data_IF_513420606786
#
_entry.id   IF_513420606786
#
_cell.length_a   1.000
_cell.length_b   1.000
_cell.length_c   1.000
_cell.angle_alpha   90.00
_cell.angle_beta   90.00
_cell.angle_gamma   90.00
#
_symmetry.space_group_name_H-M   'P 1'
#
loop_
_entity.id
_entity.type
_entity.pdbx_description
1 polymer ?
#
# COMPACT_ATOMS: atom_id res chain seq x y z
N UNK A 1 23.43 -9.58 -1.20
CA UNK A 1 22.17 -8.36 -0.65
C UNK A 1 20.83 -8.93 -0.78
N UNK A 2 20.76 -9.94 -1.00
CA UNK A 2 19.23 -10.74 -1.16
C UNK A 2 18.73 -10.74 -0.33
N UNK A 3 19.52 -11.73 0.71
CA UNK A 3 19.33 -12.52 1.89
C UNK A 3 19.02 -11.01 2.92
N UNK A 4 19.30 -10.08 3.40
CA UNK A 4 19.00 -9.26 4.07
C UNK A 4 17.39 -8.71 3.85
N UNK A 5 17.18 -8.69 2.27
CA UNK A 5 16.16 -8.11 2.06
C UNK A 5 14.51 -8.86 2.13
N UNK A 6 15.08 -10.09 1.84
CA UNK A 6 14.25 -11.07 2.45
C UNK A 6 13.92 -11.57 3.19
N UNK A 7 14.72 -11.55 3.78
CA UNK A 7 14.78 -11.70 5.79
C UNK A 7 13.84 -10.42 6.36
N UNK A 8 13.67 -8.76 5.66
CA UNK A 8 13.11 -7.77 6.09
C UNK A 8 11.29 -7.79 5.10
N UNK A 9 11.18 -8.25 4.26
CA UNK A 9 9.77 -8.81 4.25
C UNK A 9 9.35 -10.08 4.73
N UNK A 10 9.96 -10.30 5.49
CA UNK A 10 9.37 -11.35 6.11
C UNK A 10 9.26 -10.63 7.96
N UNK A 11 9.76 -10.18 8.07
CA UNK A 11 10.12 -9.17 8.96
C UNK A 11 8.53 -8.36 9.29
N UNK A 12 8.72 -7.90 8.28
CA UNK A 12 7.32 -7.10 7.80
C UNK A 12 6.13 -7.91 7.87
N UNK A 13 6.09 -8.54 7.37
CA UNK A 13 5.26 -9.60 7.00
C UNK A 13 4.74 -10.47 8.47
N UNK A 14 5.70 -10.65 9.36
CA UNK A 14 4.91 -10.87 10.32
C UNK A 14 4.29 -10.02 11.36
N UNK A 15 4.93 -8.69 11.52
CA UNK A 15 4.64 -7.47 12.10
C UNK A 15 3.18 -7.19 11.72
N UNK A 16 2.43 -7.12 10.55
CA UNK A 16 1.39 -6.82 9.77
C UNK A 16 0.24 -8.02 10.30
N UNK A 17 0.59 -9.12 10.22
CA UNK A 17 0.29 -10.33 10.99
C UNK A 17 -0.23 -10.10 11.85
N UNK A 18 0.40 -9.92 13.05
CA UNK A 18 0.43 -9.90 14.61
C UNK A 18 -0.17 -8.41 15.25
N UNK A 19 -0.23 -7.28 14.03
CA UNK A 19 -0.69 -6.26 14.65
C UNK A 19 -2.38 -5.89 14.09
N UNK A 20 -2.74 -7.44 13.31
CA UNK A 20 -3.99 -7.70 12.64
C UNK A 20 -4.58 -7.15 11.51
N UNK A 21 -3.56 -6.38 10.98
CA UNK A 21 -3.89 -6.14 9.49
C UNK A 21 -3.94 -6.77 8.16
N UNK A 22 -3.57 -8.16 8.32
CA UNK A 22 -3.58 -9.13 7.30
C UNK A 22 -4.29 -10.59 8.75
N UNK A 23 -4.75 -11.25 7.71
CA UNK A 23 -5.39 -12.80 8.56
C UNK A 23 -5.35 -13.65 7.33
N UNK A 24 -5.24 -15.30 7.63
CA UNK A 24 -4.88 -16.33 6.71
C UNK A 24 -4.06 -15.67 5.65
N UNK A 25 -4.15 -16.61 4.52
CA UNK A 25 -3.46 -15.90 3.45
C UNK A 25 -3.82 -14.70 2.61
N UNK A 26 -4.36 -13.49 3.54
CA UNK A 26 -4.30 -12.42 2.59
C UNK A 26 -3.49 -11.54 2.85
N UNK A 27 -3.09 -10.75 1.88
CA UNK A 27 -2.02 -9.62 1.38
C UNK A 27 -0.73 -10.40 1.12
N UNK A 28 -0.28 -9.19 0.32
CA UNK A 28 1.09 -9.60 -0.58
C UNK A 28 2.05 -8.18 -0.19
N UNK A 29 3.76 -8.83 -0.08
CA UNK A 29 4.42 -7.61 -0.02
C UNK A 29 5.81 -8.36 -1.61
N UNK A 30 5.69 -7.11 -1.97
CA UNK A 30 7.08 -7.23 -3.45
C UNK A 30 7.84 -6.20 -3.22
N UNK A 31 9.10 -6.01 -3.27
CA UNK A 31 10.39 -4.91 -3.67
C UNK A 31 10.96 -5.35 -5.02
N UNK A 32 11.20 -4.48 -5.12
CA UNK A 32 12.14 -4.23 -6.34
C UNK A 32 13.56 -4.11 -6.41
N UNK A 33 14.29 -5.26 -7.20
CA UNK A 33 15.73 -5.16 -7.03
C UNK A 33 15.88 -4.85 -8.41
N UNK A 34 17.27 -4.83 -8.78
CA UNK A 34 18.67 -4.59 -9.95
C UNK A 34 17.80 -5.57 -10.82
N UNK A 35 17.76 -6.90 -10.32
CA UNK A 35 17.75 -7.94 -11.52
C UNK A 35 15.84 -8.64 -11.52
N UNK A 36 15.24 -7.81 -11.15
CA UNK A 36 13.43 -7.59 -10.86
C UNK A 36 13.06 -7.32 -10.00
N UNK A 37 12.21 -8.71 -9.08
CA UNK A 37 11.45 -8.34 -8.12
C UNK A 37 11.62 -9.71 -7.04
N UNK A 38 11.54 -8.90 -5.99
CA UNK A 38 11.44 -10.15 -4.88
C UNK A 38 9.65 -9.92 -4.61
N UNK A 39 8.47 -11.44 -4.69
CA UNK A 39 7.28 -10.83 -4.11
C UNK A 39 6.72 -12.12 -2.75
N UNK A 40 6.10 -11.98 -2.48
CA UNK A 40 5.83 -12.72 -1.35
C UNK A 40 4.61 -14.08 -2.33
N UNK A 41 5.03 -15.24 -1.94
CA UNK A 41 4.37 -16.47 -3.10
C UNK A 41 2.81 -16.08 -3.04
N UNK A 42 2.18 -16.98 -3.64
CA UNK A 42 0.79 -17.01 -3.86
C UNK A 42 0.30 -17.89 -2.76
N UNK A 43 -0.76 -17.58 -1.82
CA UNK A 43 -1.11 -18.22 -0.47
C UNK A 43 -0.76 -18.10 0.23
N UNK A 44 -0.06 -17.29 0.37
CA UNK A 44 1.24 -17.68 1.88
C UNK A 44 0.76 -16.81 2.94
N UNK A 45 0.70 -17.16 4.13
CA UNK A 45 0.53 -16.64 5.26
C UNK A 45 2.09 -15.39 5.15
N UNK A 46 1.54 -13.60 5.76
CA UNK A 46 2.15 -12.92 6.13
C UNK A 46 3.23 -13.24 7.02
N UNK A 47 2.53 -13.78 7.96
CA UNK A 47 2.98 -14.24 9.87
C UNK A 47 3.75 -14.90 9.69
N UNK A 48 4.24 -16.02 8.80
CA UNK A 48 4.55 -17.30 8.61
C UNK A 48 5.62 -17.64 7.58
N UNK A 49 5.87 -16.37 6.80
CA UNK A 49 6.94 -16.41 5.79
C UNK A 49 8.54 -16.92 6.14
N UNK A 50 8.91 -17.73 4.88
CA UNK A 50 9.61 -18.39 4.81
C UNK A 50 10.79 -17.42 3.72
N UNK A 51 12.22 -16.70 4.85
CA UNK A 51 12.79 -15.64 3.63
C UNK A 51 12.92 -16.53 2.19
N UNK A 52 13.87 -18.42 1.86
CA UNK A 52 13.98 -19.05 0.60
C UNK A 52 13.21 -19.53 -0.30
N UNK A 53 11.43 -18.99 0.39
CA UNK A 53 10.36 -19.27 -0.42
C UNK A 53 10.13 -18.00 -1.15
N UNK A 54 10.04 -17.25 -0.91
CA UNK A 54 9.78 -15.73 -1.67
C UNK A 54 10.54 -15.58 -3.15
N UNK A 55 9.38 -15.77 -3.90
CA UNK A 55 9.49 -15.88 -5.44
C UNK A 55 10.31 -14.92 -5.82
N UNK A 56 11.26 -14.93 -6.47
CA UNK A 56 12.20 -14.56 -7.77
C UNK A 56 11.65 -14.38 -8.84
N UNK A 57 11.67 -12.93 -9.15
CA UNK A 57 11.24 -13.02 -10.69
C UNK A 57 11.82 -11.90 -11.23
N UNK A 58 12.37 -11.84 -12.61
CA UNK A 58 13.56 -11.11 -13.06
C UNK A 58 12.59 -10.42 -13.75
N UNK A 59 13.46 -9.13 -14.13
CA UNK A 59 12.80 -8.09 -15.20
C UNK A 59 11.85 -8.11 -16.19
N UNK A 60 12.43 -9.20 -17.03
CA UNK A 60 11.22 -9.99 -18.17
C UNK A 60 9.80 -10.28 -17.78
N UNK A 61 9.51 -10.42 -15.97
CA UNK A 61 8.62 -11.36 -15.38
C UNK A 61 8.62 -12.85 -15.62
N UNK A 62 9.57 -13.55 -15.88
CA UNK A 62 9.69 -14.82 -15.66
C UNK A 62 10.26 -15.45 -14.22
N UNK A 63 9.40 -16.35 -13.50
CA UNK A 63 10.22 -16.77 -12.23
C UNK A 63 11.14 -17.36 -12.29
N UNK A 64 12.25 -16.78 -11.44
CA UNK A 64 13.50 -17.59 -11.45
C UNK A 64 13.87 -18.06 -10.42
N UNK A 65 12.99 -18.22 -9.22
CA UNK A 65 13.37 -19.34 -7.99
C UNK A 65 12.32 -18.83 -6.91
N UNK A 66 12.05 -19.87 -6.21
CA UNK A 66 11.01 -19.84 -4.85
C UNK A 66 9.92 -20.42 -5.43
N UNK A 67 8.72 -20.02 -4.37
CA UNK A 67 7.50 -20.41 -4.27
C UNK A 67 6.97 -19.85 -5.73
N UNK A 68 5.87 -20.26 -6.35
CA UNK A 68 4.93 -19.97 -7.37
C UNK A 68 4.33 -18.25 -6.68
N UNK A 69 4.67 -17.41 -7.42
CA UNK A 69 4.59 -15.58 -7.50
C UNK A 69 3.16 -15.62 -6.76
N UNK A 70 2.92 -14.57 -6.39
CA UNK A 70 1.64 -13.97 -6.10
C UNK A 70 0.80 -13.79 -7.65
N UNK A 71 -0.16 -13.64 -7.66
CA UNK A 71 -1.21 -13.03 -8.76
C UNK A 71 -0.96 -11.79 -8.78
N UNK A 72 -1.10 -10.97 -7.37
CA UNK A 72 -1.05 -9.67 -7.53
C UNK A 72 0.38 -8.55 -8.22
N UNK A 73 1.57 -9.63 -8.59
CA UNK A 73 2.20 -9.16 -9.10
C UNK A 73 2.06 -8.04 -10.56
N UNK A 74 0.99 -8.41 -11.32
CA UNK A 74 0.88 -7.20 -12.57
C UNK A 74 0.64 -6.56 -11.43
N UNK A 75 -0.50 -5.96 -10.81
CA UNK A 75 -0.69 -4.64 -9.79
C UNK A 75 0.64 -3.64 -9.80
N UNK A 76 1.12 -4.84 -9.00
CA UNK A 76 2.71 -3.90 -8.20
C UNK A 76 3.59 -3.43 -9.29
N UNK A 77 3.86 -4.26 -10.18
CA UNK A 77 4.50 -3.72 -11.73
C UNK A 77 4.16 -2.78 -11.65
N UNK A 78 2.85 -2.23 -12.64
CA UNK A 78 1.93 -1.24 -12.68
C UNK A 78 2.35 -0.24 -11.92
N UNK A 79 2.50 -0.08 -10.55
CA UNK A 79 2.65 0.92 -9.37
C UNK A 79 4.17 1.22 -9.47
N UNK A 80 5.38 0.29 -10.29
CA UNK A 80 6.16 0.59 -10.22
C UNK A 80 6.59 1.46 -11.47
N UNK A 81 6.00 0.69 -12.68
CA UNK A 81 5.84 1.63 -13.59
C UNK A 81 5.83 3.16 -13.64
N UNK A 82 4.94 3.23 -12.80
CA UNK A 82 4.04 4.24 -12.77
C UNK A 82 4.37 5.53 -11.44
N UNK A 83 5.21 5.17 -10.84
CA UNK A 83 5.90 5.47 -9.53
C UNK A 83 7.56 5.08 -10.01
N UNK A 84 8.53 5.40 -10.38
CA UNK A 84 9.85 5.09 -10.19
C UNK A 84 10.72 4.76 -8.94
N UNK A 85 10.28 5.93 -7.79
CA UNK A 85 10.65 6.28 -6.68
C UNK A 85 9.75 4.88 -5.54
N UNK A 86 8.84 4.01 -6.24
CA UNK A 86 8.06 2.68 -5.45
C UNK A 86 9.66 1.24 -5.24
N UNK A 87 10.14 1.32 -4.28
CA UNK A 87 11.08 -0.08 -4.09
C UNK A 87 10.59 -1.22 -3.34
N UNK A 88 9.22 -0.62 -2.65
CA UNK A 88 7.94 -1.86 -2.21
C UNK A 88 7.02 -1.23 -2.18
N UNK A 89 6.24 -2.45 -3.02
CA UNK A 89 4.42 -2.33 -2.50
C UNK A 89 4.26 -3.15 -1.29
N UNK A 90 2.98 -2.99 -0.69
CA UNK A 90 2.42 -3.87 0.14
C UNK A 90 0.53 -3.44 -0.08
N UNK A 91 0.01 -4.72 0.07
CA UNK A 91 -1.49 -5.14 0.04
C UNK A 91 -1.82 -5.84 0.64
N UNK A 92 -2.74 -5.09 2.01
CA UNK A 92 -3.19 -5.99 3.29
C UNK A 92 -4.95 -6.04 2.91
N UNK A 93 -5.60 -6.87 3.47
CA UNK A 93 -6.70 -6.69 3.90
C UNK A 93 -7.33 -6.26 5.23
N UNK A 94 -6.56 -4.78 5.87
CA UNK A 94 -6.82 -4.19 6.59
C UNK A 94 -8.21 -3.97 7.15
N UNK A 95 -8.23 -4.10 8.31
CA UNK A 95 -9.81 -4.44 8.97
C UNK A 95 -10.78 -3.59 8.80
N UNK A 96 -9.90 -2.48 9.33
CA UNK A 96 -10.46 -0.84 9.59
C UNK A 96 -10.63 0.07 8.21
N UNK A 97 -9.76 -0.36 6.84
CA UNK A 97 -10.22 0.12 5.89
C UNK A 97 -10.98 -0.56 4.93
N UNK A 98 -10.78 -1.93 5.39
CA UNK A 98 -12.26 -2.39 4.49
C UNK A 98 -13.73 -1.87 5.00
N UNK A 99 -13.58 -2.06 6.25
CA UNK A 99 -14.99 -1.53 6.91
C UNK A 99 -15.45 -0.32 6.98
N UNK A 100 -14.41 0.66 6.42
CA UNK A 100 -14.51 2.12 5.98
C UNK A 100 -15.51 1.95 4.59
N UNK A 101 -14.68 1.05 3.51
CA UNK A 101 -15.42 1.27 1.96
C UNK A 101 -16.51 0.29 1.84
N UNK A 102 -16.95 -0.45 3.26
CA UNK A 102 -18.36 -0.92 3.37
C UNK A 102 -19.47 0.04 4.23
N UNK A 103 -18.93 0.98 4.75
CA UNK A 103 -19.91 1.98 5.72
C UNK A 103 -20.14 3.38 4.40
N UNK A 104 -19.17 3.64 4.02
CA UNK A 104 -18.91 4.82 2.88
C UNK A 104 -17.47 5.33 3.34
N UNK A 105 -16.92 5.80 2.01
CA UNK A 105 -16.04 6.64 2.17
C UNK A 105 -16.32 8.10 2.32
N UNK A 106 -15.04 8.73 2.76
CA UNK A 106 -15.75 10.24 3.07
C UNK A 106 -15.73 10.97 1.81
N UNK A 107 -14.31 10.56 0.31
CA UNK A 107 -14.66 11.06 -1.18
C UNK A 107 -14.22 10.04 -2.05
N UNK A 108 -14.52 10.20 -3.04
CA UNK A 108 -13.74 9.00 -4.17
C UNK A 108 -12.61 9.76 -4.61
N UNK A 109 -12.14 10.70 -3.87
CA UNK A 109 -10.53 11.51 -4.04
C UNK A 109 -9.70 10.97 -2.61
N UNK A 110 -10.55 11.05 -1.43
CA UNK A 110 -9.88 10.73 -0.14
C UNK A 110 -10.58 9.78 0.14
N UNK A 111 -10.38 8.86 0.83
CA UNK A 111 -11.04 7.68 1.54
C UNK A 111 -11.72 8.37 3.10
N UNK A 112 -10.23 9.45 3.20
CA UNK A 112 -10.56 9.56 4.84
C UNK A 112 -10.28 11.03 5.10
N UNK A 113 -10.81 12.38 6.10
CA UNK A 113 -10.57 13.11 5.52
C UNK A 113 -9.41 13.78 6.27
N UNK A 114 -8.53 14.73 6.16
CA UNK A 114 -7.16 14.76 6.93
C UNK A 114 -7.73 15.15 8.37
N UNK A 115 -7.40 14.12 9.35
CA UNK A 115 -7.84 13.92 10.67
C UNK A 115 -6.46 14.27 11.81
N UNK A 116 -5.37 13.89 11.07
CA UNK A 116 -4.02 13.81 11.83
C UNK A 116 -3.10 14.75 11.34
N UNK A 117 -2.02 14.98 11.88
CA UNK A 117 -1.16 15.84 11.22
C UNK A 117 -0.03 14.58 10.80
N UNK A 118 -0.05 13.20 11.46
CA UNK A 118 1.07 12.36 10.57
C UNK A 118 -0.32 11.49 9.53
N UNK A 119 -1.00 11.77 9.20
CA UNK A 119 -1.97 11.27 8.37
C UNK A 119 -1.54 12.03 6.91
N UNK A 120 -1.66 13.12 7.35
CA UNK A 120 -1.10 14.41 6.38
C UNK A 120 0.05 14.39 6.22
N UNK A 121 1.11 14.33 6.90
CA UNK A 121 2.86 13.81 6.53
C UNK A 121 2.77 13.06 5.96
N UNK A 122 2.62 11.58 6.57
CA UNK A 122 2.76 10.21 6.33
C UNK A 122 2.39 9.68 5.01
N UNK A 123 1.11 9.97 5.21
CA UNK A 123 0.51 9.27 4.18
C UNK A 123 -0.08 10.02 3.38
N UNK A 124 -0.51 11.26 3.27
CA UNK A 124 -1.38 12.23 2.06
C UNK A 124 -2.62 11.54 1.39
N UNK A 125 -3.21 11.96 0.17
CA UNK A 125 -4.02 11.62 -0.23
C UNK A 125 -4.31 10.04 -0.64
N UNK A 126 -5.48 9.47 -0.60
CA UNK A 126 -5.54 7.99 -0.70
C UNK A 126 -7.03 8.28 -1.73
N UNK A 127 -7.13 7.62 -2.79
CA UNK A 127 -8.30 7.51 -3.81
C UNK A 127 -8.78 6.28 -3.57
N UNK A 128 -10.29 6.49 -3.62
CA UNK A 128 -10.57 5.12 -3.78
C UNK A 128 -10.62 4.24 -5.43
N UNK A 129 -10.39 3.22 -5.84
CA UNK A 129 -10.45 2.80 -6.56
C UNK A 129 -11.48 1.60 -6.64
N UNK A 130 -12.73 2.28 -7.54
CA UNK A 130 -14.12 1.33 -7.51
C UNK A 130 -13.86 0.06 -7.74
N UNK A 131 -15.02 -1.38 -6.79
CA UNK A 131 -14.87 -2.22 -7.08
C UNK A 131 -14.64 -3.04 -8.40
N UNK A 132 -13.60 -3.69 -8.21
CA UNK A 132 -12.97 -5.01 -9.08
C UNK A 132 -12.84 -5.92 -8.48
N UNK A 133 -13.00 -7.44 -9.53
CA UNK A 133 -13.11 -8.75 -8.98
C UNK A 133 -11.83 -8.86 -8.41
N UNK A 134 -11.03 -9.52 -7.26
CA UNK A 134 -9.49 -9.85 -7.46
C UNK A 134 -8.57 -10.30 -8.47
N UNK A 135 -7.77 -10.11 -8.91
CA UNK A 135 -6.97 -10.35 -10.32
C UNK A 135 -7.54 -9.69 -12.05
N UNK A 136 -8.45 -8.78 -11.35
CA UNK A 136 -8.70 -7.41 -12.97
C UNK A 136 -7.47 -7.27 -13.57
N UNK A 137 -7.53 -7.04 -14.77
CA UNK A 137 -6.48 -6.27 -14.90
C UNK A 137 -6.43 -4.84 -14.92
N UNK A 138 -7.58 -4.77 -15.36
CA UNK A 138 -8.57 -2.91 -15.23
C UNK A 138 -7.90 -2.19 -13.64
N UNK A 139 -8.34 -2.88 -12.48
CA UNK A 139 -7.31 -2.30 -11.04
C UNK A 139 -5.97 -1.69 -11.38
N UNK A 140 -5.69 -2.51 -11.62
CA UNK A 140 -3.94 -2.53 -12.21
C UNK A 140 -3.43 -0.92 -13.38
N UNK A 141 -4.69 -0.91 -13.98
CA UNK A 141 -5.06 0.35 -15.02
C UNK A 141 -5.85 1.49 -14.33
N UNK A 142 -6.33 1.45 -13.50
CA UNK A 142 -6.55 2.45 -12.65
C UNK A 142 -6.23 2.95 -11.92
N UNK A 143 -5.42 2.25 -11.09
CA UNK A 143 -4.32 2.24 -10.05
C UNK A 143 -2.86 3.61 -10.75
N UNK A 144 -2.62 2.92 -12.10
CA UNK A 144 -1.69 3.51 -12.75
C UNK A 144 -2.41 4.68 -13.05
N UNK A 145 -3.36 4.70 -13.87
CA UNK A 145 -4.06 6.00 -14.27
C UNK A 145 -3.56 7.36 -12.84
N UNK A 146 -4.42 6.55 -11.70
CA UNK A 146 -4.87 7.70 -10.42
C UNK A 146 -3.17 8.24 -9.99
N UNK A 147 -2.18 7.19 -9.74
CA UNK A 147 -0.80 7.47 -9.57
C UNK A 147 -0.05 8.81 -10.52
N UNK A 148 -0.65 8.59 -11.91
CA UNK A 148 -0.18 9.65 -13.29
C UNK A 148 -0.84 11.04 -12.41
N UNK A 149 -2.25 10.65 -12.69
CA UNK A 149 -3.20 12.10 -12.71
C UNK A 149 -2.51 12.94 -11.43
N UNK A 150 -2.45 12.69 -10.15
CA UNK A 150 -1.98 12.88 -8.68
C UNK A 150 -0.85 13.25 -8.95
N UNK A 151 0.07 12.69 -9.45
CA UNK A 151 1.40 13.18 -9.95
C UNK A 151 1.51 14.42 -10.52
N UNK A 152 0.71 15.02 -11.90
CA UNK A 152 0.82 15.43 -12.78
C UNK A 152 -0.06 16.97 -12.26
N UNK A 153 -1.04 16.66 -11.01
CA UNK A 153 -1.26 17.84 -10.58
C UNK A 153 -0.67 18.23 -8.95
N UNK A 154 0.86 17.59 -8.85
CA UNK A 154 1.61 18.10 -7.70
C UNK A 154 1.51 17.31 -6.74
N UNK A 155 0.07 16.51 -6.50
CA UNK A 155 0.26 16.20 -5.17
C UNK A 155 0.57 14.58 -5.03
N UNK A 156 1.44 13.71 -5.34
CA UNK A 156 1.49 12.27 -5.74
C UNK A 156 1.41 11.45 -4.96
N UNK A 157 0.65 10.59 -5.18
CA UNK A 157 0.17 9.69 -3.76
C UNK A 157 1.13 8.96 -3.22
N UNK A 158 1.00 7.73 -2.83
CA UNK A 158 1.71 6.37 -1.89
C UNK A 158 0.75 5.66 -1.79
N UNK A 159 -0.67 5.65 -1.75
CA UNK A 159 -1.97 4.75 -0.93
C UNK A 159 -2.94 4.81 -2.20
N UNK A 160 -3.60 3.79 -2.77
CA UNK A 160 -4.90 3.75 -3.10
C UNK A 160 -5.50 3.04 -2.32
N UNK A 161 -6.91 2.96 -2.38
CA UNK A 161 -7.83 1.85 -1.55
C UNK A 161 -8.50 1.12 -2.94
N UNK A 162 -8.89 -0.12 -2.38
CA UNK A 162 -9.27 -0.95 -3.49
C UNK A 162 -10.51 -1.56 -2.93
N UNK A 163 -11.52 -1.08 -3.01
CA UNK A 163 -12.94 -1.10 -2.67
C UNK A 163 -13.30 -2.45 -1.89
N UNK A 164 -13.55 -2.74 -1.59
CA UNK A 164 -14.06 -4.11 -0.42
C UNK A 164 -12.84 -4.90 -0.64
N UNK A 165 -11.89 -4.67 -0.86
CA UNK A 165 -10.52 -5.16 -0.67
C UNK A 165 -9.42 -4.98 0.01
N UNK A 166 -8.99 -3.66 0.02
CA UNK A 166 -7.87 -3.40 0.85
C UNK A 166 -6.81 -2.54 0.23
N UNK A 167 -5.99 -1.51 1.26
CA UNK A 167 -5.28 -0.66 0.51
C UNK A 167 -4.07 -1.49 -0.14
N UNK A 168 -3.64 -0.52 -0.83
CA UNK A 168 -2.22 -0.95 -1.80
C UNK A 168 -1.29 0.18 -1.02
N UNK A 169 -0.57 0.62 -0.70
CA UNK A 169 0.52 1.37 -0.09
C UNK A 169 1.76 1.03 -1.04
N UNK A 170 2.59 1.98 -1.32
CA UNK A 170 4.37 1.88 -1.79
C UNK A 170 5.22 2.60 -1.20
N UNK A 171 6.43 2.59 -1.05
CA UNK A 171 7.23 3.47 -0.75
C UNK A 171 9.06 3.22 -1.34
N UNK A 172 9.84 3.55 -0.81
CA UNK A 172 11.30 3.55 -0.94
C UNK A 172 11.99 2.18 -0.61
N UNK A 173 11.20 1.76 0.78
CA UNK A 173 11.63 0.33 1.41
C UNK A 173 10.20 -0.26 1.98
N UNK A 174 10.12 -1.26 2.49
CA UNK A 174 9.65 -2.37 3.48
C UNK A 174 9.18 -1.62 4.77
N UNK A 175 9.84 -0.75 5.25
CA UNK A 175 9.59 0.00 6.29
C UNK A 175 8.91 1.06 6.58
N UNK A 176 9.24 1.69 5.41
CA UNK A 176 8.66 3.01 5.05
C UNK A 176 6.91 2.99 4.46
N UNK A 177 6.97 1.59 3.36
CA UNK A 177 5.50 1.46 3.34
C UNK A 177 4.50 0.95 4.36
N UNK A 178 5.50 -0.21 5.00
CA UNK A 178 4.62 -0.25 6.36
C UNK A 178 4.34 1.03 7.34
N UNK A 179 5.17 1.14 7.08
CA UNK A 179 4.98 2.62 8.07
C UNK A 179 3.97 3.64 7.60
N UNK A 180 3.77 3.86 6.31
CA UNK A 180 2.15 4.31 5.62
C UNK A 180 1.33 3.88 6.13
N UNK A 181 1.26 2.40 5.74
CA UNK A 181 0.32 1.39 6.00
C UNK A 181 -0.41 1.69 7.46
N UNK A 182 0.62 1.42 8.51
CA UNK A 182 0.39 1.53 10.01
C UNK A 182 -0.55 3.13 10.02
N UNK A 183 -0.42 3.91 9.71
CA UNK A 183 -0.52 5.40 9.35
C UNK A 183 -2.06 5.78 9.10
N UNK A 184 -1.94 4.66 8.11
CA UNK A 184 -3.93 4.68 6.91
C UNK A 184 -4.51 3.87 7.93
N UNK A 185 -4.29 2.53 8.16
CA UNK A 185 -5.34 1.70 9.38
C UNK A 185 -5.46 2.76 10.66
N UNK A 186 -4.68 3.25 11.38
CA UNK A 186 -5.22 3.86 12.46
C UNK A 186 -5.71 5.17 12.40
N UNK A 187 -5.50 5.92 10.91
CA UNK A 187 -6.38 6.83 10.81
C UNK A 187 -7.97 6.55 10.29
N UNK A 188 -7.91 4.99 9.58
CA UNK A 188 -9.54 4.52 9.40
C UNK A 188 -10.13 3.96 11.16
N UNK A 189 -9.47 3.50 11.72
CA UNK A 189 -9.65 3.43 12.70
C UNK A 189 -10.64 4.36 13.66
N UNK A 190 -9.68 5.36 13.65
CA UNK A 190 -9.82 6.67 14.56
C UNK A 190 -11.30 7.67 13.72
N UNK A 191 -10.83 7.86 12.49
CA UNK A 191 -12.21 8.07 11.39
C UNK A 191 -13.43 7.21 11.81
N UNK A 192 -13.67 5.62 11.89
CA UNK A 192 -14.53 5.37 12.32
C UNK A 192 -15.34 4.88 14.18
N UNK A 193 -14.37 5.61 14.64
CA UNK A 193 -14.81 5.48 16.24
C UNK A 193 -15.17 6.61 16.39
N UNK A 194 -14.76 8.36 16.07
CA UNK A 194 -15.52 9.01 16.51
C UNK A 194 -15.72 10.39 15.35
N UNK A 195 -15.53 9.87 14.21
CA UNK A 195 -15.38 10.92 13.20
C UNK A 195 -15.63 12.95 13.32
N UNK A 196 -14.28 12.71 13.62
CA UNK A 196 -13.94 14.32 14.00
C UNK A 196 -13.80 15.09 13.37
N UNK A 197 -13.72 16.63 13.46
CA UNK A 197 -13.49 17.67 12.51
C UNK A 197 -12.55 17.42 11.65
N UNK A 198 -12.51 17.83 10.19
CA UNK A 198 -11.13 17.62 9.87
C UNK A 198 -10.13 18.82 10.14
N UNK A 199 -8.71 18.58 9.90
CA UNK A 199 -7.63 19.62 10.40
C UNK A 199 -8.16 20.69 9.10
N UNK A 200 -8.17 22.47 10.09
CA UNK A 200 -8.63 23.26 9.08
C UNK A 200 -7.14 23.59 7.73
N UNK A 201 -7.84 24.36 7.19
CA UNK A 201 -6.55 25.17 5.68
C UNK A 201 -4.98 25.41 6.39
N UNK A 202 -5.44 25.92 7.63
CA UNK A 202 -4.25 27.17 8.43
C UNK A 202 -3.39 25.58 8.76
N UNK A 203 -3.78 25.02 9.73
CA UNK A 203 -3.18 23.52 10.04
C UNK A 203 -2.44 22.72 8.82
N UNK A 204 -3.43 22.53 7.87
CA UNK A 204 -2.43 21.90 6.83
C UNK A 204 -1.38 22.59 5.79
N UNK A 205 -1.34 24.18 5.89
CA UNK A 205 -0.58 24.86 4.94
C UNK A 205 0.60 24.76 6.28
N UNK A 206 0.06 25.07 7.25
CA UNK A 206 1.39 24.53 8.50
C UNK A 206 2.90 23.26 8.43
N UNK A 207 1.70 22.35 8.02
CA UNK A 207 2.24 20.84 7.94
C UNK A 207 2.96 21.11 6.58
N UNK A 208 2.36 21.83 5.65
CA UNK A 208 2.85 21.99 4.18
C UNK A 208 4.23 22.98 4.31
N UNK A 209 4.23 23.57 4.45
CA UNK A 209 5.32 24.61 5.18
C UNK A 209 6.41 23.98 6.10
N UNK A 210 6.42 23.42 6.83
CA UNK A 210 7.52 22.98 7.96
C UNK A 210 7.72 21.40 7.42
N UNK A 211 7.12 21.37 7.11
CA UNK A 211 7.55 19.62 6.75
C UNK A 211 7.03 18.87 5.35
N UNK A 212 6.92 19.69 4.26
CA UNK A 212 6.94 19.31 2.71
C UNK A 212 5.63 18.37 2.87
N UNK A 213 4.51 18.44 3.45
CA UNK A 213 3.55 17.47 3.31
C UNK A 213 2.77 17.60 2.25
N UNK A 214 2.34 16.87 1.34
CA UNK A 214 1.72 16.50 0.01
C UNK A 214 0.43 16.13 0.19
N UNK A 215 -0.93 17.32 0.91
CA UNK A 215 -1.90 17.09 0.93
C UNK A 215 -2.62 18.02 0.11
#
# INVERSE_FOLDING_TARGET
MSGALRQEICRVGASLYERGYVHGSAGNISVRTDEGFLITPTDACLGTLDPTRLAAVNAAGDQTGGDPASKTLALHRRIYDADPQARCVIHTHSTHLVALTLAGVWSSDDIVPPITPYQVMKVGHVPLIGYRRPGDPEAAADVARRIAQTRDAGAPIRAVMLERLGPTVWHGTPALASAVLEELEETARLWLMVRPQPLRAEQIDELRARFGARW
#
